data_IF_669661402801
#
_entry.id   IF_669661402801
#
_cell.length_a   1.000
_cell.length_b   1.000
_cell.length_c   1.000
_cell.angle_alpha   90.00
_cell.angle_beta   90.00
_cell.angle_gamma   90.00
#
_symmetry.space_group_name_H-M   'P 1'
#
loop_
_entity.id
_entity.type
_entity.pdbx_description
1 polymer ?
#
# COMPACT_ATOMS: atom_id res chain seq x y z
N UNK A 1 2.51 3.48 12.10
CA UNK A 1 1.71 4.22 10.93
C UNK A 1 0.05 3.94 11.20
N UNK A 2 -0.74 5.02 11.56
CA UNK A 2 -2.03 4.89 11.63
C UNK A 2 -2.70 4.06 10.98
N UNK A 3 -3.01 2.66 10.42
CA UNK A 3 -3.87 1.77 9.82
C UNK A 3 -5.02 2.25 9.93
N UNK A 4 -4.99 2.36 8.30
CA UNK A 4 -6.60 2.27 8.18
C UNK A 4 -7.66 1.25 7.20
N UNK A 5 -6.34 0.21 8.00
CA UNK A 5 -7.27 -1.06 7.58
C UNK A 5 -6.96 -2.19 9.72
N UNK A 6 -7.96 -2.62 10.14
CA UNK A 6 -7.59 -3.18 11.13
C UNK A 6 -7.46 -4.68 11.03
N UNK A 7 -6.62 -5.45 12.08
CA UNK A 7 -6.65 -6.77 12.05
C UNK A 7 -7.30 -7.23 13.12
N UNK A 8 -8.50 -8.44 12.96
CA UNK A 8 -8.41 -9.45 13.77
C UNK A 8 -8.32 -10.73 13.73
N UNK A 9 -8.01 -11.25 14.95
CA UNK A 9 -7.11 -12.81 14.39
C UNK A 9 -8.08 -13.43 14.75
N UNK A 10 -8.83 -14.38 14.43
CA UNK A 10 -9.72 -15.59 14.72
C UNK A 10 -9.21 -16.86 14.80
N UNK A 11 -7.92 -17.20 14.66
CA UNK A 11 -6.98 -18.09 15.26
C UNK A 11 -5.52 -17.70 14.97
N UNK A 12 -4.62 -17.67 16.25
CA UNK A 12 -3.21 -16.87 15.84
C UNK A 12 -2.20 -18.33 14.85
N UNK A 13 -1.42 -17.57 13.94
CA UNK A 13 0.13 -18.46 14.07
C UNK A 13 0.58 -19.34 14.87
N UNK A 14 1.16 -20.28 14.71
CA UNK A 14 2.80 -20.47 15.17
C UNK A 14 3.76 -20.33 15.10
N UNK A 15 4.38 -21.16 15.40
CA UNK A 15 5.91 -21.61 14.83
C UNK A 15 5.70 -22.84 13.50
N UNK A 16 5.13 -23.42 13.33
CA UNK A 16 4.68 -24.74 12.28
C UNK A 16 3.30 -24.18 11.62
N UNK A 17 2.48 -23.82 12.15
CA UNK A 17 0.98 -23.73 11.39
C UNK A 17 0.53 -22.16 11.43
N UNK A 18 0.07 -22.01 9.83
CA UNK A 18 -0.46 -20.82 9.71
C UNK A 18 -2.14 -20.77 10.72
N UNK A 19 -1.58 -19.50 10.83
CA UNK A 19 -3.40 -18.19 11.53
C UNK A 19 -4.06 -18.43 10.90
N UNK A 20 -5.43 -17.65 10.87
CA UNK A 20 -6.54 -17.15 10.05
C UNK A 20 -6.93 -16.11 10.46
N UNK A 21 -6.98 -14.90 9.73
CA UNK A 21 -6.84 -13.30 9.69
C UNK A 21 -8.15 -12.97 9.87
N UNK A 22 -8.70 -11.92 9.58
CA UNK A 22 -9.97 -11.04 8.89
C UNK A 22 -8.79 -9.21 8.70
N UNK A 23 -9.27 -8.72 7.79
CA UNK A 23 -8.72 -7.64 7.33
C UNK A 23 -9.81 -7.13 7.26
N UNK A 24 -10.23 -5.36 8.20
CA UNK A 24 -11.13 -4.85 8.71
C UNK A 24 -11.17 -3.74 7.83
N UNK A 25 -11.53 -3.42 6.45
CA UNK A 25 -11.14 -2.15 5.82
C UNK A 25 -12.00 -0.93 6.33
N UNK A 26 -11.49 0.31 6.83
CA UNK A 26 -12.40 1.44 7.30
C UNK A 26 -12.68 2.42 6.47
N UNK A 27 -13.61 2.91 6.62
CA UNK A 27 -13.53 4.75 5.77
C UNK A 27 -12.58 5.73 5.96
N UNK A 28 -11.86 5.22 7.43
CA UNK A 28 -10.88 6.33 7.41
C UNK A 28 -9.54 6.69 6.74
N UNK A 29 -9.00 7.71 6.68
CA UNK A 29 -7.98 7.46 5.27
C UNK A 29 -7.08 8.94 6.28
N UNK A 30 -5.64 8.67 5.51
CA UNK A 30 -4.49 9.64 6.29
C UNK A 30 -3.53 10.15 5.20
N UNK A 31 -3.51 11.51 5.26
CA UNK A 31 -2.63 12.38 4.44
C UNK A 31 -1.81 13.19 5.53
N UNK A 32 -0.70 13.31 4.96
CA UNK A 32 0.55 13.72 5.69
C UNK A 32 0.95 13.45 6.55
N UNK A 33 0.29 11.30 6.68
CA UNK A 33 1.02 11.23 7.48
C UNK A 33 0.30 11.19 9.53
N UNK A 34 -0.50 12.23 9.21
CA UNK A 34 -1.16 12.94 10.08
C UNK A 34 -2.41 11.43 11.30
N UNK A 35 -2.24 10.36 10.82
CA UNK A 35 -2.82 9.49 11.04
C UNK A 35 -4.54 9.64 10.93
N UNK A 36 -5.47 8.97 11.25
CA UNK A 36 -6.97 9.58 10.96
C UNK A 36 -7.61 10.58 10.89
N UNK A 37 -8.08 11.43 9.96
CA UNK A 37 -8.64 12.51 9.62
C UNK A 37 -9.71 12.82 10.54
N UNK A 38 -10.40 14.17 10.17
CA UNK A 38 -11.78 14.81 11.04
C UNK A 38 -13.14 13.70 10.24
N UNK A 39 -12.68 12.85 9.10
CA UNK A 39 -13.81 12.94 7.90
C UNK A 39 -13.68 11.13 7.68
N UNK A 40 -15.06 10.46 7.50
CA UNK A 40 -14.69 9.03 6.94
C UNK A 40 -15.30 9.20 5.64
N UNK A 41 -14.56 8.82 4.76
CA UNK A 41 -15.19 8.69 3.07
C UNK A 41 -15.58 7.43 2.82
N UNK A 42 -17.14 7.69 2.82
CA UNK A 42 -17.68 7.09 2.74
C UNK A 42 -17.90 5.74 1.50
N UNK A 43 -17.73 4.68 1.72
CA UNK A 43 -17.14 3.34 0.93
C UNK A 43 -16.05 3.40 0.56
N UNK A 44 -15.37 4.01 1.14
CA UNK A 44 -13.77 3.80 0.83
C UNK A 44 -13.70 2.60 1.43
N UNK A 45 -13.72 1.76 2.64
CA UNK A 45 -13.09 0.87 2.66
C UNK A 45 -13.78 -0.47 1.51
N UNK A 46 -14.98 -0.31 1.51
CA UNK A 46 -15.72 -1.21 0.55
C UNK A 46 -14.58 -1.44 -0.91
N UNK A 47 -14.33 -0.17 -1.43
CA UNK A 47 -13.61 -0.05 -1.83
C UNK A 47 -12.91 -1.03 -2.41
N UNK A 48 -11.92 -0.45 -1.44
CA UNK A 48 -10.37 -0.98 -1.66
C UNK A 48 -10.21 -2.41 -1.28
N UNK A 49 -11.33 -3.11 -0.36
CA UNK A 49 -11.53 -4.28 -0.15
C UNK A 49 -11.84 -5.06 -1.42
N UNK A 50 -12.71 -4.70 -1.61
CA UNK A 50 -12.89 -5.00 -3.36
C UNK A 50 -12.09 -4.92 -4.16
N UNK A 51 -11.21 -4.34 -4.58
CA UNK A 51 -10.22 -4.53 -5.11
C UNK A 51 -8.98 -5.12 -4.93
N UNK A 52 -8.93 -4.93 -3.62
CA UNK A 52 -7.92 -6.40 -2.98
C UNK A 52 -8.17 -7.99 -3.26
N UNK A 53 -9.42 -7.93 -3.22
CA UNK A 53 -9.93 -9.22 -3.65
C UNK A 53 -9.52 -9.39 -4.80
N UNK A 54 -10.66 -8.64 -5.80
CA UNK A 54 -9.93 -8.43 -7.12
C UNK A 54 -8.71 -9.07 -7.37
N UNK A 55 -7.59 -8.51 -7.18
CA UNK A 55 -6.16 -8.21 -7.42
C UNK A 55 -5.96 -9.80 -6.82
N UNK A 56 -6.11 -9.95 -5.44
CA UNK A 56 -6.04 -11.63 -5.15
C UNK A 56 -6.51 -12.07 -5.92
N UNK A 57 -7.34 -12.49 -6.25
CA UNK A 57 -8.19 -13.60 -7.56
C UNK A 57 -7.62 -13.60 -8.78
N UNK A 58 -6.98 -12.40 -9.10
CA UNK A 58 -6.44 -12.22 -10.75
C UNK A 58 -4.48 -12.47 -10.61
N UNK A 59 -4.04 -12.67 -9.30
CA UNK A 59 -2.68 -13.26 -9.04
C UNK A 59 -3.06 -14.47 -8.87
N UNK A 60 -4.32 -15.22 -7.97
CA UNK A 60 -4.17 -16.84 -7.68
C UNK A 60 -4.38 -17.28 -9.29
N UNK A 61 -5.04 -16.80 -10.34
CA UNK A 61 -5.54 -16.91 -11.92
C UNK A 61 -3.96 -17.37 -11.78
N UNK A 62 -3.32 -16.14 -12.13
CA UNK A 62 -1.58 -15.87 -12.71
C UNK A 62 -0.18 -17.03 -12.17
N UNK A 63 -1.26 -17.73 -10.94
CA UNK A 63 -0.39 -18.61 -10.33
C UNK A 63 0.54 -18.16 -9.57
N UNK A 64 -0.03 -16.96 -9.58
CA UNK A 64 1.39 -16.32 -7.96
C UNK A 64 0.75 -16.24 -6.32
N UNK A 65 1.34 -17.01 -5.61
CA UNK A 65 0.65 -17.52 -4.01
C UNK A 65 0.48 -16.29 -3.63
N UNK A 66 -0.73 -16.27 -2.76
CA UNK A 66 -1.05 -14.85 -1.54
C UNK A 66 -1.75 -16.00 -0.36
N UNK A 67 -1.59 -15.14 0.39
CA UNK A 67 -2.41 -15.41 1.42
C UNK A 67 -3.86 -15.22 0.99
N UNK A 68 -4.63 -14.62 0.30
CA UNK A 68 -6.00 -14.43 0.40
C UNK A 68 -6.56 -15.78 0.28
N UNK A 69 -7.76 -15.79 1.10
CA UNK A 69 -8.41 -17.31 1.46
C UNK A 69 -10.11 -16.58 1.03
N UNK A 70 -10.83 -15.66 0.67
CA UNK A 70 -11.40 -14.86 0.23
C UNK A 70 -12.38 -13.65 1.10
N UNK A 71 -13.51 -13.19 0.81
CA UNK A 71 -14.17 -12.06 1.39
C UNK A 71 -15.28 -12.50 2.16
N UNK A 72 -15.50 -12.33 3.42
CA UNK A 72 -16.60 -11.88 3.67
C UNK A 72 -17.86 -11.44 3.63
N UNK A 73 -19.18 -12.96 3.37
CA UNK A 73 -20.59 -11.97 3.27
C UNK A 73 -21.00 -11.33 4.73
N UNK A 74 -21.74 -10.66 4.32
CA UNK A 74 -22.79 -10.23 5.60
C UNK A 74 -23.34 -11.25 6.87
N UNK A 75 -23.57 -12.63 6.45
CA UNK A 75 -23.96 -13.79 7.05
C UNK A 75 -22.38 -14.07 7.95
N UNK A 76 -20.84 -13.83 7.43
CA UNK A 76 -20.23 -14.33 7.94
C UNK A 76 -19.69 -15.56 7.28
N UNK A 77 -20.25 -15.81 5.97
CA UNK A 77 -19.27 -16.91 5.14
C UNK A 77 -17.95 -16.40 4.62
N UNK A 78 -17.00 -17.00 4.39
CA UNK A 78 -16.05 -16.84 3.29
C UNK A 78 -16.32 -16.95 1.86
N UNK A 79 -16.57 -16.40 0.84
CA UNK A 79 -17.01 -16.50 0.15
C UNK A 79 -15.35 -15.91 -1.18
N UNK A 80 -15.84 -16.26 -2.45
CA UNK A 80 -15.09 -15.70 -3.44
C UNK A 80 -15.36 -14.17 -3.44
N UNK A 81 -15.03 -13.03 -4.48
CA UNK A 81 -15.75 -11.72 -4.54
C UNK A 81 -16.52 -12.07 -5.85
N UNK A 82 -16.22 -12.86 -6.58
CA UNK A 82 -17.87 -13.31 -7.11
C UNK A 82 -18.91 -13.39 -6.54
N UNK A 83 -18.94 -13.98 -5.41
CA UNK A 83 -19.97 -14.63 -4.80
C UNK A 83 -20.59 -13.72 -4.14
N UNK A 84 -20.10 -12.88 -3.99
CA UNK A 84 -20.11 -11.77 -2.23
C UNK A 84 -21.64 -11.09 -2.74
N UNK A 85 -22.55 -10.91 -2.20
CA UNK A 85 -23.58 -10.44 -2.32
C UNK A 85 -23.48 -8.51 -2.43
N UNK A 86 -22.99 -8.12 -2.03
CA UNK A 86 -22.46 -6.65 -2.05
C UNK A 86 -21.16 -6.39 -1.81
N UNK A 87 -20.44 -5.17 -2.06
CA UNK A 87 -19.02 -4.67 -1.86
C UNK A 87 -18.59 -4.99 -0.46
N UNK A 88 -17.54 -6.16 -0.56
CA UNK A 88 -17.00 -6.36 0.81
C UNK A 88 -16.35 -5.46 1.75
N UNK A 89 -16.69 -5.51 2.84
CA UNK A 89 -15.30 -4.61 3.93
C UNK A 89 -14.41 -5.57 4.40
N UNK A 90 -14.24 -6.63 4.39
CA UNK A 90 -13.66 -7.74 5.05
C UNK A 90 -13.11 -8.75 4.29
N UNK A 91 -11.88 -9.14 4.43
CA UNK A 91 -10.70 -9.87 4.01
C UNK A 91 -10.20 -10.66 4.63
N UNK A 92 -10.28 -12.16 4.54
CA UNK A 92 -10.08 -13.40 4.97
C UNK A 92 -8.92 -13.64 4.72
N UNK A 93 -7.84 -13.84 5.69
CA UNK A 93 -6.42 -13.78 5.27
C UNK A 93 -5.67 -15.37 6.01
N UNK A 94 -4.49 -15.80 5.30
CA UNK A 94 -3.50 -16.77 6.18
C UNK A 94 -2.85 -15.62 6.82
N UNK A 95 -2.87 -16.22 8.55
CA UNK A 95 -1.61 -15.43 9.06
C UNK A 95 -0.40 -16.06 9.04
N UNK A 96 0.49 -15.51 9.04
CA UNK A 96 2.33 -15.89 9.78
C UNK A 96 2.65 -15.40 11.18
N UNK A 97 3.36 -16.11 11.28
CA UNK A 97 4.17 -15.17 12.81
C UNK A 97 4.08 -13.58 12.16
N UNK A 98 4.22 -13.27 13.01
CA UNK A 98 4.48 -11.55 12.98
C UNK A 98 5.38 -11.29 14.30
N UNK A 99 6.73 -11.50 14.37
CA UNK A 99 7.41 -11.15 15.77
C UNK A 99 7.77 -9.72 15.60
N UNK A 100 8.46 -9.25 17.14
CA UNK A 100 9.07 -8.63 17.32
C UNK A 100 10.56 -8.42 16.90
N UNK A 101 10.58 -7.73 16.03
CA UNK A 101 12.29 -7.02 15.82
C UNK A 101 12.99 -6.24 16.56
N UNK A 102 13.98 -6.95 17.69
CA UNK A 102 14.31 -6.40 18.54
C UNK A 102 15.65 -5.29 17.85
N UNK A 103 15.89 -4.45 19.24
CA UNK A 103 16.82 -3.01 18.79
C UNK A 103 17.77 -3.39 19.85
N UNK A 104 19.04 -3.93 20.10
CA UNK A 104 19.86 -4.10 20.98
C UNK A 104 21.51 -4.05 20.69
N UNK A 105 22.12 -2.98 21.76
CA UNK A 105 23.41 -3.12 21.34
C UNK A 105 23.80 -2.28 20.11
N UNK A 106 22.50 -1.61 19.58
CA UNK A 106 23.20 -0.73 18.44
C UNK A 106 22.32 -0.78 16.97
N UNK A 107 22.06 -2.27 16.81
CA UNK A 107 21.53 -2.97 15.42
C UNK A 107 20.11 -3.61 15.99
N UNK A 108 19.53 -3.97 14.90
CA UNK A 108 18.55 -4.87 14.61
C UNK A 108 18.54 -5.99 14.67
N UNK A 109 18.02 -7.06 15.65
CA UNK A 109 18.69 -8.10 15.77
C UNK A 109 17.69 -9.46 14.97
N UNK A 110 18.08 -9.13 13.17
CA UNK A 110 17.65 -10.06 12.48
C UNK A 110 17.41 -11.65 12.84
N UNK A 111 18.97 -12.16 13.11
CA UNK A 111 18.75 -13.49 13.98
C UNK A 111 17.39 -14.09 14.49
N UNK A 112 16.78 -13.09 15.45
CA UNK A 112 16.39 -13.18 16.43
C UNK A 112 14.97 -13.15 15.97
N UNK A 113 14.92 -12.37 14.82
CA UNK A 113 13.48 -12.28 14.52
C UNK A 113 13.27 -13.78 13.85
N UNK A 114 13.57 -14.24 12.81
CA UNK A 114 13.79 -15.28 11.87
C UNK A 114 13.37 -16.33 13.00
N UNK A 115 14.70 -16.49 14.10
CA UNK A 115 14.18 -17.78 14.97
C UNK A 115 12.77 -17.78 15.76
N UNK A 116 12.22 -16.68 16.27
CA UNK A 116 10.80 -16.42 16.59
C UNK A 116 9.83 -16.75 15.94
N UNK A 117 10.20 -16.71 14.36
CA UNK A 117 9.13 -16.94 12.94
C UNK A 117 9.28 -18.28 12.76
N UNK A 118 10.08 -19.21 12.93
CA UNK A 118 10.12 -20.88 12.59
C UNK A 118 9.79 -20.58 11.34
N UNK A 119 9.08 -21.37 10.67
CA UNK A 119 8.62 -22.06 9.50
C UNK A 119 7.40 -20.95 8.98
N UNK A 120 7.27 -20.02 9.36
CA UNK A 120 6.14 -19.09 8.71
C UNK A 120 6.40 -17.73 9.40
N UNK A 121 6.86 -16.72 8.81
CA UNK A 121 7.04 -15.54 9.18
C UNK A 121 6.43 -14.49 7.69
N UNK A 122 6.17 -13.18 8.75
CA UNK A 122 5.96 -12.07 7.42
C UNK A 122 7.30 -11.82 7.20
N UNK A 123 8.33 -11.58 5.48
CA UNK A 123 8.92 -10.89 5.44
C UNK A 123 9.27 -9.63 5.90
N UNK A 124 10.61 -9.68 6.80
CA UNK A 124 10.86 -7.97 7.55
C UNK A 124 11.21 -6.94 6.39
N UNK A 125 10.78 -6.67 5.26
CA UNK A 125 10.84 -5.90 3.43
C UNK A 125 10.03 -5.41 3.58
N UNK A 126 9.84 -4.45 2.75
CA UNK A 126 8.75 -4.19 1.67
C UNK A 126 9.51 -4.04 0.65
N UNK A 127 8.79 -4.81 -0.47
CA UNK A 127 9.79 -5.07 -1.60
C UNK A 127 8.76 -3.95 -2.54
N UNK A 128 9.77 -3.08 -3.13
CA UNK A 128 8.75 -1.63 -3.89
C UNK A 128 9.30 -2.17 -5.66
N UNK A 129 8.22 -2.02 -6.73
CA UNK A 129 8.43 -2.10 -7.88
C UNK A 129 7.96 -0.88 -8.52
N UNK A 130 8.50 -0.42 -9.61
CA UNK A 130 8.26 0.85 -10.41
C UNK A 130 8.44 0.63 -12.17
N UNK A 131 7.20 0.98 -12.64
CA UNK A 131 7.31 1.22 -13.75
C UNK A 131 7.52 2.57 -13.95
N UNK A 132 6.95 3.49 -13.65
CA UNK A 132 7.61 4.79 -14.03
C UNK A 132 8.12 5.44 -12.38
N UNK A 133 8.49 6.88 -12.41
CA UNK A 133 9.45 7.58 -11.75
C UNK A 133 8.68 9.28 -10.93
N UNK A 134 7.72 9.35 -10.40
CA UNK A 134 7.00 10.51 -10.65
C UNK A 134 8.27 11.48 -10.10
N UNK A 135 7.85 12.62 -9.74
CA UNK A 135 8.46 14.02 -9.59
C UNK A 135 9.18 13.75 -8.32
N UNK A 136 8.23 13.23 -7.06
CA UNK A 136 8.62 13.34 -5.87
C UNK A 136 9.29 11.88 -5.33
N UNK A 137 9.51 10.95 -6.46
CA UNK A 137 10.39 9.71 -5.75
C UNK A 137 11.73 9.89 -5.40
N UNK A 138 11.52 9.40 -4.13
CA UNK A 138 13.39 9.50 -3.69
C UNK A 138 13.64 8.61 -4.34
N UNK A 139 13.70 7.63 -5.58
CA UNK A 139 14.59 7.41 -6.07
C UNK A 139 15.41 7.85 -6.80
N UNK A 140 14.95 9.46 -7.47
CA UNK A 140 15.53 10.55 -7.97
C UNK A 140 16.53 11.14 -7.44
N UNK A 141 16.59 11.06 -5.56
CA UNK A 141 18.00 11.25 -4.52
C UNK A 141 19.34 10.31 -4.39
N UNK A 142 18.28 9.32 -4.88
CA UNK A 142 19.22 7.80 -4.53
C UNK A 142 20.24 7.39 -6.20
N UNK A 143 19.57 7.96 -7.51
CA UNK A 143 20.27 7.66 -8.84
C UNK A 143 20.05 8.65 -9.66
N UNK A 144 21.14 8.51 -10.52
CA UNK A 144 20.72 9.32 -11.69
C UNK A 144 20.25 8.47 -13.07
N UNK A 145 19.53 9.19 -13.68
CA UNK A 145 18.53 8.95 -14.25
C UNK A 145 19.21 7.70 -15.21
N UNK A 146 20.42 7.77 -16.03
CA UNK A 146 21.01 6.68 -16.61
C UNK A 146 21.46 5.43 -16.04
N UNK A 147 21.27 5.83 -14.69
CA UNK A 147 21.47 4.18 -13.69
C UNK A 147 20.19 3.26 -13.76
N UNK A 148 19.25 3.84 -14.23
CA UNK A 148 17.48 3.47 -14.47
C UNK A 148 17.64 3.19 -15.78
N UNK A 149 18.32 2.93 -16.79
CA UNK A 149 18.01 3.23 -18.48
C UNK A 149 17.46 4.16 -18.72
N UNK A 150 17.14 5.60 -18.25
CA UNK A 150 16.82 7.13 -18.78
C UNK A 150 18.19 7.74 -19.18
N UNK A 151 18.22 7.91 -20.87
CA UNK A 151 19.17 8.89 -21.47
C UNK A 151 19.03 9.99 -21.14
N UNK A 152 19.20 10.56 -19.77
CA UNK A 152 19.36 12.09 -19.38
C UNK A 152 20.29 12.34 -18.49
N UNK A 153 20.57 13.29 -18.47
CA UNK A 153 21.91 14.14 -17.43
C UNK A 153 21.16 14.18 -16.53
N UNK A 154 20.03 14.50 -16.10
CA UNK A 154 19.43 15.31 -15.33
C UNK A 154 17.78 14.47 -15.08
N UNK A 155 17.18 13.90 -13.67
CA UNK A 155 15.76 14.15 -13.59
C UNK A 155 14.77 14.98 -14.98
N UNK A 156 14.03 14.64 -15.51
CA UNK A 156 13.22 15.35 -16.32
C UNK A 156 12.10 15.91 -15.45
N UNK A 157 11.44 17.07 -15.62
CA UNK A 157 10.63 17.81 -14.74
C UNK A 157 9.00 16.99 -14.39
N UNK A 158 9.00 16.01 -15.39
CA UNK A 158 8.22 15.19 -15.09
C UNK A 158 7.73 13.93 -15.30
N UNK A 159 6.87 13.20 -14.32
CA UNK A 159 6.86 11.23 -14.38
C UNK A 159 7.45 11.26 -15.84
N UNK A 160 8.70 9.96 -15.71
CA UNK A 160 8.77 9.47 -16.27
C UNK A 160 8.85 7.83 -16.24
N UNK A 161 8.57 7.06 -17.37
CA UNK A 161 8.35 6.06 -17.40
C UNK A 161 9.51 5.19 -17.69
N UNK A 162 9.96 4.25 -17.16
CA UNK A 162 11.04 3.32 -17.02
C UNK A 162 11.45 2.27 -18.13
N UNK A 163 12.29 2.15 -18.77
CA UNK A 163 12.43 1.41 -20.22
C UNK A 163 12.03 -0.53 -19.41
N UNK A 164 12.46 -0.83 -18.02
CA UNK A 164 12.39 -2.07 -17.26
C UNK A 164 11.57 -1.68 -16.14
N UNK A 165 10.89 -2.33 -15.59
CA UNK A 165 10.52 -2.21 -14.05
C UNK A 165 11.86 -2.61 -13.21
N UNK A 166 11.60 -1.49 -11.91
CA UNK A 166 12.61 -1.99 -11.06
C UNK A 166 12.29 -2.04 -10.09
N UNK A 167 12.93 -3.54 -9.38
CA UNK A 167 12.44 -3.67 -7.61
C UNK A 167 13.43 -3.33 -6.52
N UNK A 168 12.97 -2.74 -5.53
CA UNK A 168 14.16 -2.70 -4.82
C UNK A 168 12.74 -3.06 -3.15
N UNK A 169 13.82 -3.03 -2.05
CA UNK A 169 13.97 -3.47 -0.80
C UNK A 169 14.14 -2.16 -0.26
N UNK A 170 12.92 -2.12 1.29
CA UNK A 170 12.80 -0.94 2.12
C UNK A 170 13.06 -2.52 3.28
N UNK A 171 13.91 -1.57 4.22
CA UNK A 171 13.05 -2.36 5.62
C UNK A 171 11.49 -2.17 6.16
N UNK A 172 11.13 -2.93 6.90
CA UNK A 172 9.71 -2.45 7.42
C UNK A 172 9.45 -2.37 9.18
N UNK A 173 9.97 -2.55 9.85
CA UNK A 173 10.26 -3.04 10.94
C UNK A 173 10.98 -2.17 11.83
N UNK A 174 12.40 -1.49 11.11
CA UNK A 174 12.82 -0.47 11.45
C UNK A 174 12.05 0.72 11.88
N UNK A 175 12.75 1.41 13.10
CA UNK A 175 12.21 3.03 13.57
C UNK A 175 11.79 3.95 12.44
N UNK A 176 12.78 3.25 10.93
CA UNK A 176 12.77 4.28 9.65
C UNK A 176 12.91 3.31 8.92
N UNK A 177 12.05 3.42 8.14
CA UNK A 177 12.33 2.70 6.82
C UNK A 177 13.60 3.35 5.57
N UNK A 178 14.69 1.88 5.27
CA UNK A 178 15.44 2.69 4.44
C UNK A 178 15.88 1.47 3.74
N UNK A 179 16.21 2.12 2.46
CA UNK A 179 16.71 1.19 0.85
C UNK A 179 17.62 0.73 1.50
N UNK A 180 17.84 -0.83 0.61
CA UNK A 180 18.91 -1.63 0.73
C UNK A 180 19.43 -2.01 -0.04
N UNK A 181 20.59 -2.47 -0.19
CA UNK A 181 21.59 -3.04 -1.50
C UNK A 181 20.83 -4.55 -1.17
N UNK A 182 20.80 -5.55 -2.49
CA UNK A 182 20.10 -6.89 -2.56
C UNK A 182 20.97 -7.34 -1.65
N UNK A 183 22.16 -7.51 -1.34
CA UNK A 183 23.09 -8.68 -0.26
C UNK A 183 22.23 -8.24 0.83
N UNK A 184 21.93 -6.83 0.94
CA UNK A 184 21.56 -6.57 2.92
C UNK A 184 20.33 -7.10 3.22
N UNK A 185 19.42 -6.91 1.76
CA UNK A 185 17.90 -7.48 1.74
C UNK A 185 18.11 -9.08 1.93
N UNK A 186 18.94 -9.58 1.33
CA UNK A 186 19.15 -11.25 1.24
C UNK A 186 19.05 -11.47 2.97
N UNK A 187 20.35 -10.99 3.37
CA UNK A 187 20.49 -11.49 5.02
C UNK A 187 19.35 -11.18 5.55
N UNK A 188 18.69 -9.87 5.63
CA UNK A 188 17.45 -9.24 6.27
C UNK A 188 16.06 -10.67 6.01
N UNK A 189 16.02 -10.71 5.29
CA UNK A 189 14.82 -11.56 4.26
C UNK A 189 14.85 -12.73 5.40
N UNK A 190 16.34 -13.62 5.67
CA UNK A 190 16.28 -15.07 6.05
C UNK A 190 15.81 -15.77 5.00
N UNK A 191 14.98 -16.70 5.38
CA UNK A 191 15.13 -18.02 4.38
C UNK A 191 14.12 -17.75 3.11
N UNK A 192 13.47 -16.36 2.93
CA UNK A 192 12.95 -15.68 1.95
C UNK A 192 14.31 -15.38 0.85
N UNK A 193 14.26 -16.04 -0.08
CA UNK A 193 15.35 -15.47 -1.06
C UNK A 193 15.19 -14.49 -1.52
N UNK A 194 15.97 -13.31 -1.74
CA UNK A 194 16.03 -12.08 -2.50
C UNK A 194 15.19 -12.14 -3.72
N UNK A 195 15.81 -13.27 -4.60
CA UNK A 195 15.68 -13.62 -6.02
C UNK A 195 13.98 -14.11 -6.49
N UNK A 196 14.16 -14.64 -5.26
CA UNK A 196 12.70 -15.36 -5.47
C UNK A 196 11.59 -13.89 -5.11
N UNK A 197 11.89 -13.19 -4.20
CA UNK A 197 11.16 -11.94 -3.84
C UNK A 197 10.66 -11.15 -4.86
N UNK A 198 12.29 -11.38 -6.16
CA UNK A 198 12.33 -10.02 -6.87
C UNK A 198 11.57 -10.57 -8.45
N UNK A 199 11.61 -12.24 -8.28
CA UNK A 199 10.74 -12.48 -9.28
C UNK A 199 9.24 -12.46 -9.45
N UNK A 200 8.60 -12.70 -7.65
CA UNK A 200 6.93 -12.63 -7.28
C UNK A 200 6.55 -11.32 -7.42
N UNK A 201 7.85 -10.04 -7.45
CA UNK A 201 6.94 -8.55 -7.55
C UNK A 201 7.20 -8.38 -8.72
N UNK A 202 7.49 -8.90 -9.87
CA UNK A 202 7.52 -8.49 -11.21
C UNK A 202 6.45 -9.05 -11.46
N UNK A 203 5.86 -10.48 -11.43
CA UNK A 203 4.52 -11.09 -11.68
C UNK A 203 3.59 -10.43 -10.87
N UNK A 204 3.46 -10.34 -10.10
CA UNK A 204 2.74 -9.36 -9.08
C UNK A 204 2.66 -8.05 -9.92
N UNK A 205 3.07 -6.96 -10.39
CA UNK A 205 3.28 -5.67 -11.27
C UNK A 205 2.57 -6.01 -12.55
N UNK A 206 3.56 -7.19 -13.40
CA UNK A 206 2.69 -7.64 -14.27
C UNK A 206 1.45 -7.77 -14.03
N UNK A 207 0.60 -8.68 -13.37
CA UNK A 207 -0.58 -8.87 -13.01
C UNK A 207 -1.58 -7.35 -12.94
N UNK A 208 -1.01 -7.04 -11.93
CA UNK A 208 -1.39 -5.51 -11.89
C UNK A 208 -1.68 -4.44 -12.57
N UNK A 209 -0.21 -4.31 -13.48
CA UNK A 209 -0.52 -3.43 -14.77
C UNK A 209 -1.13 -3.88 -16.19
N UNK A 210 -1.87 -5.22 -15.97
CA UNK A 210 -2.56 -5.88 -17.28
C UNK A 210 -4.08 -5.49 -16.32
N UNK A 211 -4.67 -5.37 -14.97
CA UNK A 211 -5.44 -5.11 -14.36
C UNK A 211 -5.83 -3.72 -14.70
N UNK A 212 -4.72 -2.73 -14.32
CA UNK A 212 -4.81 -1.01 -14.63
C UNK A 212 -5.31 -0.60 -16.25
N UNK A 213 -4.45 -1.55 -17.21
CA UNK A 213 -4.12 -1.36 -18.54
C UNK A 213 -5.77 -1.13 -19.00
N UNK A 214 -6.08 -2.81 -18.72
CA UNK A 214 -7.46 -3.30 -19.41
C UNK A 214 -8.79 -2.35 -18.90
N UNK A 215 -8.48 -1.63 -17.76
CA UNK A 215 -9.47 -0.29 -16.99
C UNK A 215 -9.01 0.74 -17.55
N UNK A 216 -8.29 1.09 -18.16
CA UNK A 216 -7.75 1.77 -18.32
C UNK A 216 -6.76 3.17 -17.75
N UNK A 217 -6.65 2.61 -16.66
CA UNK A 217 -5.47 3.55 -15.86
C UNK A 217 -4.14 3.01 -16.48
N UNK A 218 -3.35 3.85 -16.06
CA UNK A 218 -1.57 3.76 -16.10
C UNK A 218 -1.19 3.33 -14.65
N UNK A 219 -0.23 2.30 -14.43
CA UNK A 219 0.14 2.06 -13.07
C UNK A 219 1.57 2.43 -12.74
N UNK A 220 2.01 3.31 -11.91
CA UNK A 220 3.64 3.97 -12.28
C UNK A 220 4.07 3.33 -11.21
N UNK A 221 3.54 2.88 -9.63
CA UNK A 221 4.44 1.74 -9.42
C UNK A 221 3.35 1.17 -7.84
N UNK A 222 4.47 0.43 -6.93
CA UNK A 222 3.47 -0.36 -5.66
C UNK A 222 4.44 -0.91 -4.78
N UNK A 223 3.98 -1.03 -3.72
CA UNK A 223 4.72 -1.91 -2.78
C UNK A 223 3.68 -3.02 -2.26
N UNK A 224 4.72 -4.51 -1.94
CA UNK A 224 4.47 -5.55 -1.50
C UNK A 224 4.56 -5.90 -0.35
N UNK A 225 3.72 -6.23 0.96
CA UNK A 225 4.07 -7.05 1.91
C UNK A 225 4.39 -8.91 1.35
N UNK A 226 5.35 -9.49 1.32
CA UNK A 226 5.27 -11.19 1.51
C UNK A 226 5.34 -11.61 2.87
N UNK A 227 4.96 -12.71 3.01
CA UNK A 227 4.55 -14.16 3.87
C UNK A 227 5.63 -15.07 3.19
N UNK A 228 6.71 -15.76 3.91
CA UNK A 228 7.39 -17.15 4.19
C UNK A 228 6.68 -18.40 4.86
N UNK A 229 6.02 -19.20 4.00
CA UNK A 229 6.06 -19.97 4.44
C UNK A 229 5.91 -21.46 3.82
N UNK A 230 6.82 -22.30 4.80
CA UNK A 230 7.96 -23.59 4.23
C UNK A 230 8.24 -23.69 3.10
N UNK A 231 9.00 -22.65 3.01
CA UNK A 231 9.81 -22.50 1.59
C UNK A 231 9.19 -22.09 0.10
N UNK A 232 7.89 -21.49 0.81
CA UNK A 232 7.00 -20.38 -0.25
C UNK A 232 7.24 -19.29 -0.03
N UNK A 233 7.72 -18.39 -0.48
CA UNK A 233 7.03 -17.05 -0.70
C UNK A 233 5.73 -16.69 -1.10
N UNK A 234 5.06 -15.77 -0.51
CA UNK A 234 3.32 -15.43 -1.06
C UNK A 234 3.11 -14.10 -1.01
N UNK A 235 2.90 -13.17 -1.21
CA UNK A 235 2.01 -12.31 -1.41
C UNK A 235 1.23 -11.70 -0.28
N UNK A 236 1.29 -11.19 0.57
CA UNK A 236 0.42 -10.65 1.31
C UNK A 236 0.00 -9.24 1.95
N UNK A 237 -0.75 -8.69 2.91
CA UNK A 237 -1.06 -7.75 3.41
C UNK A 237 -1.94 -7.59 2.17
N UNK A 238 -2.09 -6.46 1.52
CA UNK A 238 -3.55 -5.91 0.09
C UNK A 238 -2.56 -5.37 -1.03
N UNK A 239 -2.45 -5.61 -2.17
CA UNK A 239 -1.93 -5.36 -3.18
C UNK A 239 -2.92 -4.61 -4.14
N UNK A 240 -2.50 -3.75 -5.08
CA UNK A 240 -3.64 -3.55 -6.23
C UNK A 240 -4.38 -2.58 -6.13
N UNK A 241 -4.56 -1.77 -5.26
CA UNK A 241 -5.56 -0.80 -4.59
C UNK A 241 -4.85 0.39 -5.23
N UNK A 242 -5.91 1.60 -4.95
CA UNK A 242 -5.29 3.39 -4.91
C UNK A 242 -4.52 3.50 -3.73
N UNK A 243 -4.76 2.98 -2.42
CA UNK A 243 -3.51 3.30 -1.25
C UNK A 243 -2.40 2.62 -1.61
N UNK A 244 -2.56 1.59 -1.90
CA UNK A 244 -1.10 0.38 -1.88
C UNK A 244 -0.42 1.00 -3.48
N UNK A 245 -0.74 1.63 -4.54
CA UNK A 245 -0.13 1.45 -5.49
C UNK A 245 -0.72 3.01 -6.18
N UNK A 246 0.26 3.33 -7.04
CA UNK A 246 -0.10 4.48 -7.84
C UNK A 246 -0.61 4.30 -8.79
N UNK A 247 -1.93 4.66 -9.22
CA UNK A 247 -2.45 4.64 -10.22
C UNK A 247 -3.28 6.02 -11.23
N UNK A 248 -3.01 6.13 -12.33
CA UNK A 248 -3.31 6.96 -12.96
C UNK A 248 -4.27 7.13 -13.72
N UNK A 249 -5.13 7.82 -14.11
CA UNK A 249 -6.47 8.40 -15.02
C UNK A 249 -6.49 9.47 -16.15
N UNK A 250 -6.50 9.40 -17.02
CA UNK A 250 -6.15 10.49 -17.67
C UNK A 250 -5.49 11.78 -17.27
N UNK A 251 -4.09 11.24 -16.42
CA UNK A 251 -3.20 12.21 -16.42
C UNK A 251 -2.92 12.63 -14.89
N UNK A 252 -4.21 12.17 -14.15
CA UNK A 252 -4.51 12.40 -12.86
C UNK A 252 -4.34 11.03 -11.97
N UNK A 253 -3.33 11.52 -10.73
CA UNK A 253 -3.39 10.32 -9.70
C UNK A 253 -4.87 9.93 -9.08
N UNK A 254 -5.13 8.52 -8.95
CA UNK A 254 -5.91 8.14 -8.57
C UNK A 254 -6.04 7.72 -6.73
N UNK A 255 -6.15 8.35 -5.81
CA UNK A 255 -5.83 8.32 -4.47
C UNK A 255 -6.53 8.99 -3.61
N UNK A 256 -5.92 8.92 -2.05
CA UNK A 256 -6.20 10.34 -1.86
C UNK A 256 -5.00 11.11 -2.06
N UNK A 257 -4.52 11.09 -2.40
CA UNK A 257 -3.25 12.66 -3.28
C UNK A 257 -3.93 13.57 -3.81
N UNK A 258 -5.36 13.04 -4.46
CA UNK A 258 -6.69 14.63 -4.75
C UNK A 258 -6.84 15.15 -3.48
N UNK A 259 -7.44 14.41 -2.01
CA UNK A 259 -7.42 15.03 -1.26
C UNK A 259 -6.19 15.59 -0.51
N UNK A 260 -4.99 15.27 -0.61
CA UNK A 260 -3.73 16.21 0.04
C UNK A 260 -3.80 17.33 -0.85
N UNK A 261 -3.54 17.31 -1.89
CA UNK A 261 -4.10 18.32 -3.05
C UNK A 261 -4.89 19.32 -2.30
N UNK A 262 -5.81 19.11 -2.41
CA UNK A 262 -7.31 20.17 -1.81
C UNK A 262 -6.43 20.60 -0.48
N UNK A 263 -5.90 19.70 0.55
CA UNK A 263 -5.41 20.45 1.83
C UNK A 263 -4.44 21.28 1.25
N UNK A 264 -3.32 20.87 0.63
CA UNK A 264 -2.24 21.90 0.49
C UNK A 264 -3.38 23.41 -0.51
N UNK A 265 -4.29 23.58 -0.99
CA UNK A 265 -4.75 24.73 -1.28
C UNK A 265 -5.63 25.48 -0.05
N UNK A 266 -6.64 24.70 0.27
CA UNK A 266 -7.57 24.88 1.36
C UNK A 266 -7.21 25.51 2.83
N UNK A 267 -6.44 24.48 3.30
CA UNK A 267 -5.43 24.45 4.29
C UNK A 267 -3.71 24.87 4.57
N UNK A 268 -3.34 25.64 3.58
CA UNK A 268 -2.04 25.95 3.52
C UNK A 268 -1.04 26.30 5.18
N UNK A 269 -1.82 26.53 6.15
CA UNK A 269 -1.29 26.96 7.26
C UNK A 269 -0.93 25.55 8.13
N UNK A 270 -2.01 24.92 7.89
CA UNK A 270 -1.59 22.93 8.46
C UNK A 270 -0.49 22.62 7.71
N UNK A 271 -0.74 22.45 6.64
CA UNK A 271 -0.11 21.83 5.98
C UNK A 271 1.45 22.37 6.39
N UNK A 272 1.66 23.48 6.47
CA UNK A 272 2.85 24.23 7.04
C UNK A 272 3.46 23.99 8.25
N UNK A 273 2.81 23.72 9.04
CA UNK A 273 2.86 23.13 10.69
C UNK A 273 2.96 22.04 10.51
N UNK A 274 2.78 20.97 9.71
CA UNK A 274 2.79 19.76 10.16
C UNK A 274 4.41 19.26 9.37
N UNK A 275 4.40 20.14 8.73
CA UNK A 275 6.15 20.07 7.98
C UNK A 275 7.22 20.73 8.71
N UNK A 276 6.86 21.83 9.46
CA UNK A 276 7.71 22.52 10.98
C UNK A 276 7.55 21.33 11.88
N UNK A 277 6.68 20.87 12.49
CA UNK A 277 6.48 20.07 13.54
C UNK A 277 7.14 18.61 13.20
N UNK A 278 7.11 18.20 12.11
CA UNK A 278 7.87 16.81 11.51
C UNK A 278 9.32 17.58 11.80
N UNK A 279 10.00 18.38 11.16
CA UNK A 279 11.39 18.70 10.97
C UNK A 279 11.97 19.29 12.42
N UNK A 280 10.79 19.65 13.14
CA UNK A 280 10.87 20.05 14.78
C UNK A 280 11.48 18.70 15.39
N UNK A 281 10.28 17.87 15.24
CA UNK A 281 10.78 16.53 15.92
C UNK A 281 11.98 15.03 15.46
N UNK A 282 12.19 15.87 14.48
CA UNK A 282 13.85 15.51 13.52
C UNK A 282 14.71 15.78 14.62
N UNK A 283 14.68 17.31 14.29
CA UNK A 283 15.98 18.16 15.35
C UNK A 283 16.06 17.93 16.59
N UNK A 284 14.70 17.09 17.45
CA UNK A 284 14.72 16.72 19.00
C UNK A 284 14.93 15.35 19.22
N UNK A 285 14.98 14.31 17.75
CA UNK A 285 14.66 13.11 18.43
C UNK A 285 13.70 12.59 18.80
N UNK A 286 12.86 12.96 18.46
CA UNK A 286 11.30 12.48 19.39
C UNK A 286 10.28 11.95 18.14
N UNK A 287 9.80 10.66 18.35
CA UNK A 287 8.50 10.28 17.50
C UNK A 287 7.30 10.77 17.10
N UNK A 288 7.22 11.15 18.44
CA UNK A 288 5.57 11.90 18.42
C UNK A 288 5.43 13.14 17.83
N UNK A 289 6.09 13.59 16.29
CA UNK A 289 5.77 14.92 15.83
C UNK A 289 4.51 15.32 15.71
N UNK A 290 3.26 14.73 15.99
CA UNK A 290 1.88 15.32 16.15
C UNK A 290 1.57 16.16 17.41
N UNK A 291 2.54 15.64 18.63
CA UNK A 291 2.40 16.68 19.82
C UNK A 291 3.07 18.24 19.39
N UNK A 292 3.82 18.09 18.06
CA UNK A 292 4.57 19.70 17.87
C UNK A 292 3.50 20.35 16.81
N UNK A 293 2.40 20.09 16.50
CA UNK A 293 1.40 20.47 15.68
C UNK A 293 0.75 20.77 16.60
N UNK A 294 0.22 22.24 16.55
CA UNK A 294 -0.89 23.15 17.40
C UNK A 294 -1.82 23.06 16.57
N UNK A 295 -2.10 23.32 14.94
CA UNK A 295 -3.06 23.34 14.46
C UNK A 295 -3.52 21.83 13.57
N UNK A 296 -5.12 21.26 13.84
CA UNK A 296 -5.70 20.33 13.10
C UNK A 296 -5.97 20.56 12.22
N UNK A 297 -6.34 19.41 11.23
CA UNK A 297 -6.78 19.86 10.09
C UNK A 297 -8.14 20.25 9.89
N UNK A 298 -8.75 21.45 9.35
CA UNK A 298 -10.10 21.00 9.03
C UNK A 298 -11.18 19.98 8.30
N UNK A 299 -12.16 19.97 8.65
CA UNK A 299 -13.09 18.51 7.94
C UNK A 299 -13.26 19.28 6.50
N UNK A 300 -13.10 18.37 5.62
CA UNK A 300 -13.41 18.46 4.56
C UNK A 300 -15.10 18.72 3.67
N UNK A 301 -14.86 19.81 2.94
CA UNK A 301 -16.55 20.50 2.67
C UNK A 301 -16.78 19.07 1.88
N UNK A 302 -18.16 18.98 2.42
CA UNK A 302 -19.55 17.75 1.79
C UNK A 302 -19.25 17.36 0.28
N UNK A 303 -19.23 18.41 -0.19
CA UNK A 303 -19.01 18.06 -1.79
C UNK A 303 -17.21 17.56 -2.30
N UNK A 304 -16.44 17.65 -1.03
CA UNK A 304 -14.44 17.06 -1.20
C UNK A 304 -15.51 16.15 -0.76
N UNK A 305 -15.91 16.03 0.41
CA UNK A 305 -15.99 14.54 0.66
C UNK A 305 -16.58 13.51 0.03
N UNK A 306 -17.49 13.69 -0.62
CA UNK A 306 -18.54 12.77 -1.47
C UNK A 306 -17.24 12.31 -2.94
N UNK A 307 -17.08 13.85 -3.40
CA UNK A 307 -15.58 13.72 -4.74
C UNK A 307 -14.82 12.33 -4.20
N UNK A 308 -14.56 12.32 -2.96
CA UNK A 308 -13.50 11.20 -2.57
C UNK A 308 -13.88 9.69 -2.31
N UNK A 309 -15.27 9.66 -1.80
CA UNK A 309 -16.12 8.59 -1.98
C UNK A 309 -16.39 8.63 -3.62
N UNK A 310 -16.81 8.94 -4.46
CA UNK A 310 -17.06 8.76 -6.12
C UNK A 310 -15.65 8.18 -6.30
N UNK A 311 -14.72 8.90 -6.13
CA UNK A 311 -13.18 8.61 -6.85
C UNK A 311 -13.07 7.14 -6.46
N UNK A 312 -13.10 6.66 -5.10
CA UNK A 312 -13.07 5.38 -4.67
C UNK A 312 -14.04 4.20 -5.40
N UNK A 313 -15.71 4.82 -5.12
CA UNK A 313 -16.24 3.83 -6.03
C UNK A 313 -16.46 3.93 -7.32
N UNK A 314 -16.35 4.83 -7.92
CA UNK A 314 -16.41 4.82 -9.67
C UNK A 314 -14.88 4.23 -9.95
N UNK A 315 -13.54 4.21 -9.14
CA UNK A 315 -12.17 3.73 -9.51
C UNK A 315 -12.40 2.46 -9.25
N UNK A 316 -13.20 1.78 -7.99
CA UNK A 316 -13.13 0.24 -7.47
C UNK A 316 -13.92 -0.16 -8.86
N UNK A 317 -15.39 0.19 -9.53
CA UNK A 317 -15.69 -0.34 -10.66
C UNK A 317 -14.99 -0.33 -11.92
N UNK A 318 -14.39 0.34 -11.92
CA UNK A 318 -13.86 0.47 -13.43
C UNK A 318 -12.39 -0.58 -13.29
N UNK A 319 -11.80 -0.47 -12.04
CA UNK A 319 -10.79 -1.52 -12.17
C UNK A 319 -11.31 -2.91 -11.86
N UNK A 320 -12.20 -3.03 -11.53
CA UNK A 320 -12.91 -4.50 -11.25
C UNK A 320 -13.62 -5.22 -12.96
N UNK A 321 -14.24 -4.14 -13.35
CA UNK A 321 -15.15 -4.06 -14.73
C UNK A 321 -16.62 -4.30 -14.36
N UNK A 322 -16.61 -4.59 -12.65
CA UNK A 322 -18.03 -4.69 -12.24
C UNK A 322 -18.46 -2.99 -11.69
N UNK A 323 -20.08 -3.36 -11.75
CA UNK A 323 -21.27 -1.96 -10.54
C UNK A 323 -20.96 -2.14 -9.36
N UNK A 324 -20.30 -2.58 -8.45
CA UNK A 324 -20.40 -2.66 -7.06
C UNK A 324 -21.00 -1.39 -6.36
N UNK A 325 -21.25 0.01 -6.62
CA UNK A 325 -21.57 1.07 -6.17
C UNK A 325 -21.68 1.89 -7.00
N UNK A 326 -23.23 2.38 -6.71
CA UNK A 326 -23.51 3.47 -7.51
C UNK A 326 -22.98 4.95 -7.45
N UNK A 327 -21.75 5.37 -8.43
CA UNK A 327 -20.77 6.05 -8.11
C UNK A 327 -20.60 6.40 -10.02
N UNK A 328 -20.48 8.39 -10.27
CA UNK A 328 -20.53 8.89 -11.25
C UNK A 328 -19.47 8.19 -12.32
N UNK A 329 -19.04 8.55 -13.12
CA UNK A 329 -17.81 8.75 -13.98
C UNK A 329 -16.29 9.05 -13.45
N UNK A 330 -15.32 8.42 -13.50
CA UNK A 330 -14.53 8.77 -12.83
C UNK A 330 -14.18 10.13 -13.02
N UNK A 331 -13.91 10.39 -13.96
CA UNK A 331 -13.57 11.95 -14.45
C UNK A 331 -14.14 13.36 -13.64
N UNK A 332 -15.49 12.60 -13.77
CA UNK A 332 -16.84 13.79 -13.07
C UNK A 332 -15.84 14.08 -11.23
N UNK A 333 -15.84 12.97 -10.82
CA UNK A 333 -15.57 12.40 -9.59
C UNK A 333 -13.84 13.41 -9.25
N UNK A 334 -13.23 13.35 -10.27
CA UNK A 334 -11.73 14.20 -10.29
C UNK A 334 -11.82 15.31 -11.04
N UNK A 335 -13.02 15.54 -11.29
CA UNK A 335 -12.66 17.18 -12.10
C UNK A 335 -13.54 18.29 -10.38
N UNK A 336 -14.30 17.36 -9.88
CA UNK A 336 -14.77 17.81 -8.64
C UNK A 336 -13.77 18.29 -7.48
N UNK A 337 -12.48 17.81 -7.83
CA UNK A 337 -10.92 18.11 -6.58
C UNK A 337 -10.89 19.22 -7.21
N UNK A 338 -10.94 19.78 -8.60
CA UNK A 338 -10.25 21.03 -9.57
C UNK A 338 -10.57 22.97 -9.19
#
# INVERSE_FOLDING_TARGET
>A
MASVKDRRVESPATDTDLGRGVFEFSDRYSVFDWGEMPDHVPGKGASLCTMGAYTFEQLAAAGVPTHYQGVRTPDGETVRLADAPEAPTQMVIDLTQVPTLPFEDGSYDYDRYHDAGGSNYLVPLEVVFRNAVPVGSSLRTRCAPADVGIDADEWPQGPVELPETIVEFSTKYEEQDRYLSRSMADEIAGDADIAELDALARRVNETITDCAADAGFVHDDGKLECVYVDGEVRVADVAGTFDENRFRFDGREVSKEAVRQFYKRSDPEWVGAVKDAKRAADERGVADWKSLCEPSPDPLPPEILQAAADLYAAGANRYTAREWFDAPPLGDALDAFE
#
